data_IF_097266028893
#
_entry.id   IF_097266028893
#
_cell.length_a   1.000
_cell.length_b   1.000
_cell.length_c   1.000
_cell.angle_alpha   90.00
_cell.angle_beta   90.00
_cell.angle_gamma   90.00
#
_symmetry.space_group_name_H-M   'P 1'
#
loop_
_entity.id
_entity.type
_entity.pdbx_description
1 polymer ?
#
# COMPACT_ATOMS: atom_id res chain seq x y z
N UNK A 1 -34.26 -5.98 -18.71
CA UNK A 1 -32.88 -6.78 -18.85
C UNK A 1 -31.58 -5.76 -18.97
N UNK A 2 -30.82 -5.79 -18.23
CA UNK A 2 -29.26 -4.72 -18.49
C UNK A 2 -28.23 -5.59 -17.93
N UNK A 3 -27.51 -5.95 -18.71
CA UNK A 3 -26.16 -6.83 -18.47
C UNK A 3 -25.42 -5.30 -18.10
N UNK A 4 -25.33 -5.70 -16.17
CA UNK A 4 -24.07 -4.83 -16.07
C UNK A 4 -22.78 -5.66 -16.49
N UNK A 5 -22.18 -5.07 -17.19
CA UNK A 5 -20.89 -5.66 -17.84
C UNK A 5 -19.98 -5.27 -16.45
N UNK A 6 -19.71 -6.86 -16.00
CA UNK A 6 -18.42 -6.50 -14.81
C UNK A 6 -17.33 -6.44 -15.29
N UNK A 7 -16.95 -5.35 -15.85
CA UNK A 7 -15.40 -4.73 -16.09
C UNK A 7 -14.63 -5.59 -15.46
N UNK A 8 -13.76 -6.51 -15.87
CA UNK A 8 -12.49 -7.31 -15.54
C UNK A 8 -12.02 -6.72 -14.39
N UNK A 9 -11.86 -7.00 -13.12
CA UNK A 9 -10.60 -6.14 -12.48
C UNK A 9 -9.78 -5.50 -13.17
N UNK A 10 -9.11 -4.30 -13.02
CA UNK A 10 -7.76 -3.89 -14.11
C UNK A 10 -6.54 -4.99 -12.75
N UNK A 11 -6.11 -5.29 -13.25
CA UNK A 11 -4.94 -5.93 -12.97
C UNK A 11 -4.78 -4.93 -11.80
N UNK A 12 -4.23 -5.83 -10.33
CA UNK A 12 -3.59 -4.68 -9.38
C UNK A 12 -2.15 -4.96 -10.23
N UNK A 13 -1.40 -2.85 -9.86
CA UNK A 13 0.02 -2.65 -10.13
C UNK A 13 0.67 -3.74 -9.52
N UNK A 14 2.03 -4.12 -10.17
CA UNK A 14 2.90 -5.05 -9.83
C UNK A 14 3.68 -4.54 -8.99
N UNK A 15 3.48 -3.19 -8.32
CA UNK A 15 4.27 -2.62 -7.29
C UNK A 15 3.03 -1.32 -6.08
N UNK A 16 3.37 -1.48 -5.09
CA UNK A 16 1.97 -1.15 -4.08
C UNK A 16 2.88 -0.77 -3.17
N UNK A 17 2.89 0.80 -2.70
CA UNK A 17 3.08 0.90 -1.26
C UNK A 17 2.45 1.53 -0.31
N UNK A 18 2.41 1.32 1.39
CA UNK A 18 1.53 1.66 1.50
C UNK A 18 2.49 1.98 3.49
N UNK A 19 1.53 3.38 3.53
CA UNK A 19 2.12 4.10 5.02
C UNK A 19 1.13 3.51 6.10
N UNK A 20 2.18 2.91 7.23
CA UNK A 20 1.42 2.11 8.36
C UNK A 20 1.21 3.56 9.35
N UNK A 21 -0.23 3.90 9.66
CA UNK A 21 -0.37 4.59 10.30
C UNK A 21 -0.76 4.29 11.80
N UNK A 22 -0.64 4.60 12.65
CA UNK A 22 -1.49 4.24 13.84
C UNK A 22 -0.77 4.57 15.16
N UNK A 23 -1.45 5.50 16.26
CA UNK A 23 -1.06 5.73 17.46
C UNK A 23 -1.47 5.16 18.65
N UNK A 24 -1.70 3.59 18.35
CA UNK A 24 -2.22 3.03 19.73
C UNK A 24 -1.80 1.17 18.97
N UNK A 25 -1.16 0.13 19.81
CA UNK A 25 -1.05 -1.31 19.08
C UNK A 25 -2.00 -1.81 18.43
N UNK A 26 -3.68 -1.20 18.87
CA UNK A 26 -4.77 -1.98 18.26
C UNK A 26 -5.36 -1.20 16.86
N UNK A 27 -4.88 0.24 16.85
CA UNK A 27 -5.04 1.08 15.83
C UNK A 27 -4.09 1.20 14.85
N UNK A 28 -3.36 0.17 14.31
CA UNK A 28 -2.87 0.23 13.21
C UNK A 28 -3.59 0.12 11.42
N UNK A 29 -3.69 0.92 10.73
CA UNK A 29 -3.91 1.32 8.98
C UNK A 29 -2.87 1.38 8.32
N UNK A 30 -3.09 0.09 6.76
CA UNK A 30 -2.00 0.34 6.33
C UNK A 30 -3.01 1.57 5.01
N UNK A 31 -2.22 2.87 4.93
CA UNK A 31 -2.68 3.55 3.66
C UNK A 31 -1.98 3.28 2.43
N UNK A 32 -2.64 2.97 1.31
CA UNK A 32 -2.03 3.15 0.00
C UNK A 32 -1.23 4.60 -0.27
N UNK A 33 -0.52 4.77 -0.97
CA UNK A 33 0.47 5.91 -1.22
C UNK A 33 1.08 5.61 -2.73
N UNK A 34 1.23 6.71 -2.97
CA UNK A 34 1.85 6.16 -4.39
C UNK A 34 3.52 5.54 -4.35
N UNK A 35 3.91 4.85 -5.51
CA UNK A 35 4.95 3.94 -4.78
C UNK A 35 6.39 4.88 -5.70
N UNK A 36 6.49 5.98 -5.09
CA UNK A 36 7.34 6.30 -5.45
C UNK A 36 8.45 6.21 -3.96
N UNK A 37 10.06 7.10 -3.92
CA UNK A 37 10.61 7.33 -2.87
C UNK A 37 10.17 8.64 -2.08
N UNK A 38 10.09 9.87 -3.09
CA UNK A 38 9.10 10.76 -2.33
C UNK A 38 7.99 10.63 -1.31
N UNK A 39 7.45 9.38 -1.31
CA UNK A 39 6.27 9.20 -0.42
C UNK A 39 6.69 9.02 1.00
N UNK A 40 7.84 7.89 1.23
CA UNK A 40 8.67 7.90 2.06
C UNK A 40 8.74 8.96 3.17
N UNK A 41 8.52 8.67 4.45
CA UNK A 41 8.91 9.76 5.57
C UNK A 41 9.74 9.25 6.74
N UNK A 42 10.73 9.64 7.00
CA UNK A 42 11.19 8.94 7.91
C UNK A 42 11.00 8.54 9.64
N UNK A 43 9.63 9.40 10.17
CA UNK A 43 8.93 9.02 11.18
C UNK A 43 7.70 7.84 10.79
N UNK A 44 7.74 7.79 9.98
CA UNK A 44 6.87 6.44 9.93
C UNK A 44 7.50 4.88 9.58
N UNK A 45 6.60 4.25 9.09
CA UNK A 45 6.78 2.48 9.14
C UNK A 45 5.94 2.31 7.39
N UNK A 46 6.81 1.89 6.18
CA UNK A 46 5.95 1.58 4.95
C UNK A 46 6.19 0.08 4.73
N UNK A 47 5.19 -0.53 4.14
CA UNK A 47 5.02 -1.72 3.72
C UNK A 47 5.12 -1.67 1.78
N UNK A 48 6.02 -1.85 1.24
CA UNK A 48 5.95 -2.52 -0.22
C UNK A 48 5.93 -3.91 -0.41
N UNK A 49 4.77 -3.97 -0.91
CA UNK A 49 4.43 -5.25 -2.21
C UNK A 49 4.78 -5.15 -3.45
N UNK A 50 5.45 -5.78 -3.75
CA UNK A 50 5.77 -6.19 -4.92
C UNK A 50 5.47 -7.84 -5.37
N UNK A 51 5.97 -7.75 -7.09
CA UNK A 51 6.18 -9.66 -7.54
C UNK A 51 7.40 -10.31 -7.16
N UNK A 52 8.12 -9.65 -6.41
CA UNK A 52 9.62 -10.10 -5.45
C UNK A 52 9.05 -10.53 -4.37
N UNK A 53 7.84 -9.53 -3.94
CA UNK A 53 7.87 -10.20 -2.11
C UNK A 53 7.23 -8.70 -1.69
N UNK A 54 7.44 -8.69 -0.05
CA UNK A 54 6.91 -7.94 1.09
C UNK A 54 8.39 -7.49 1.49
N UNK A 55 8.35 -5.80 1.57
CA UNK A 55 9.55 -5.44 2.48
C UNK A 55 9.03 -4.90 3.37
N UNK A 56 9.73 -4.43 4.66
CA UNK A 56 8.92 -3.51 5.44
C UNK A 56 10.41 -2.37 5.83
N UNK A 57 9.83 -1.05 5.35
CA UNK A 57 11.03 -0.34 5.78
C UNK A 57 10.33 0.57 6.92
N UNK A 58 11.41 0.68 7.72
CA UNK A 58 11.27 1.55 9.36
C UNK A 58 12.16 2.98 9.27
N UNK A 59 11.37 3.94 9.44
CA UNK A 59 11.68 5.03 9.33
C UNK A 59 13.23 5.31 10.26
N UNK A 60 14.05 6.07 10.70
CA UNK A 60 14.69 6.52 11.58
C UNK A 60 14.40 6.80 13.05
#
# INVERSE_FOLDING_TARGET
GGTSRKSAPEPEPPVRLFQICGSHPTNSKAIEVPALVASLNSNDVFLLKSQNGIYLWYGK
#
